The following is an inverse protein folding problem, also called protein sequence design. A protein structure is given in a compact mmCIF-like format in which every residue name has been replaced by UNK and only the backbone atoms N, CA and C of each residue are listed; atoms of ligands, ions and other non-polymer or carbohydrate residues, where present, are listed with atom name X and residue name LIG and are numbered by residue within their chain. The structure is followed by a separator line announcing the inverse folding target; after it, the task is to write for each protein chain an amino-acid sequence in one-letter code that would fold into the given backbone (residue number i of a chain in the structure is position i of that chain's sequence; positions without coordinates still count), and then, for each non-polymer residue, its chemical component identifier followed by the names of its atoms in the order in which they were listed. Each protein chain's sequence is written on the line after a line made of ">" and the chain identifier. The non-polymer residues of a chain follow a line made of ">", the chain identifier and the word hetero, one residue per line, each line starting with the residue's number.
data_IF_174013339783
#
_entry.id   IF_174013339783
#
_cell.length_a   1.000
_cell.length_b   1.000
_cell.length_c   1.000
_cell.angle_alpha   90.00
_cell.angle_beta   90.00
_cell.angle_gamma   90.00
#
_symmetry.space_group_name_H-M   'P 1'
#
loop_
_entity.id
_entity.type
_entity.pdbx_description
1 polymer ?
#
# COMPACT_ATOMS: atom_id res chain seq x y z
N UNK A 1 -21.34 -14.47 -18.46
CA UNK A 1 -21.13 -14.04 -16.71
C UNK A 1 -21.36 -12.12 -17.35
N UNK A 2 -21.97 -11.35 -16.89
CA UNK A 2 -21.71 -10.21 -16.93
C UNK A 2 -21.23 -9.16 -15.87
N UNK A 3 -19.78 -9.18 -16.83
CA UNK A 3 -19.41 -7.99 -16.25
C UNK A 3 -19.42 -6.43 -15.74
N UNK A 4 -19.53 -6.27 -14.14
CA UNK A 4 -20.07 -5.09 -13.79
C UNK A 4 -18.84 -4.61 -13.45
N UNK A 5 -18.70 -3.15 -13.89
CA UNK A 5 -17.19 -1.91 -13.92
C UNK A 5 -16.28 -2.07 -14.34
N UNK A 6 -16.15 -1.58 -15.53
CA UNK A 6 -15.10 -2.00 -16.67
C UNK A 6 -15.01 -0.20 -17.31
N UNK A 7 -13.78 0.20 -17.02
CA UNK A 7 -13.19 1.78 -17.65
C UNK A 7 -12.07 1.42 -18.44
N UNK A 8 -11.59 2.13 -19.29
CA UNK A 8 -10.28 2.12 -20.40
C UNK A 8 -9.47 3.69 -19.87
N UNK A 9 -8.43 3.62 -20.96
CA UNK A 9 -7.72 4.79 -20.84
C UNK A 9 -7.49 5.00 -22.46
N UNK A 10 -8.02 4.23 -23.30
CA UNK A 10 -7.58 4.54 -24.65
C UNK A 10 -9.19 4.86 -25.10
N UNK A 11 -9.01 6.12 -25.96
CA UNK A 11 -10.16 6.97 -26.71
C UNK A 11 -11.11 6.15 -27.42
N UNK A 12 -10.20 5.03 -28.34
CA UNK A 12 -10.85 4.10 -29.89
C UNK A 12 -11.32 3.24 -28.83
N UNK A 13 -11.48 2.88 -28.14
CA UNK A 13 -12.33 1.44 -27.43
C UNK A 13 -13.92 2.57 -26.61
N UNK A 14 -13.52 3.84 -26.03
CA UNK A 14 -14.84 4.50 -25.97
C UNK A 14 -15.58 4.80 -26.97
N UNK A 15 -14.92 4.74 -28.28
CA UNK A 15 -15.63 5.07 -29.72
C UNK A 15 -16.16 3.75 -30.23
N UNK A 16 -15.59 3.13 -30.05
CA UNK A 16 -16.21 1.50 -30.33
C UNK A 16 -17.25 0.92 -29.74
N UNK A 17 -18.01 1.44 -28.46
CA UNK A 17 -19.22 0.81 -28.00
C UNK A 17 -20.41 1.46 -28.60
N UNK A 18 -20.47 1.22 -29.70
CA UNK A 18 -22.21 1.18 -30.57
C UNK A 18 -22.99 0.27 -29.69
N UNK A 19 -22.85 -0.69 -29.05
CA UNK A 19 -23.12 -1.93 -28.34
C UNK A 19 -23.72 -1.33 -26.87
N UNK A 20 -25.39 -1.12 -26.81
CA UNK A 20 -25.77 -0.75 -25.77
C UNK A 20 -25.68 -1.65 -24.70
N UNK A 21 -25.15 -2.59 -24.70
CA UNK A 21 -25.14 -3.60 -24.01
C UNK A 21 -23.56 -3.26 -22.68
N UNK A 22 -22.43 -2.55 -23.21
CA UNK A 22 -21.49 -1.83 -22.28
C UNK A 22 -21.46 -0.34 -22.35
N UNK A 23 -22.01 0.55 -21.13
CA UNK A 23 -21.97 1.50 -20.75
C UNK A 23 -20.77 2.03 -20.34
N UNK A 24 -19.84 2.15 -21.04
CA UNK A 24 -18.49 3.43 -20.38
C UNK A 24 -19.11 4.38 -19.60
N UNK A 25 -19.03 4.61 -18.10
CA UNK A 25 -19.57 5.80 -17.50
C UNK A 25 -18.68 6.84 -17.83
N UNK A 26 -19.33 7.95 -18.70
CA UNK A 26 -18.40 9.02 -19.66
C UNK A 26 -18.58 10.43 -18.45
N UNK A 27 -18.52 9.74 -17.21
CA UNK A 27 -18.18 11.16 -16.28
C UNK A 27 -16.71 11.32 -15.40
N UNK A 28 -16.09 12.50 -15.40
CA UNK A 28 -14.84 12.89 -15.20
C UNK A 28 -14.72 12.04 -13.70
N UNK A 29 -16.18 11.83 -13.17
CA UNK A 29 -16.14 11.41 -11.66
C UNK A 29 -15.90 9.95 -11.36
N UNK A 30 -16.14 8.81 -12.27
CA UNK A 30 -15.62 7.47 -12.83
C UNK A 30 -14.44 6.80 -11.92
N UNK A 31 -14.20 7.54 -10.72
CA UNK A 31 -13.22 6.81 -10.49
C UNK A 31 -13.76 5.30 -9.82
N UNK A 32 -13.69 4.20 -10.15
CA UNK A 32 -14.19 2.57 -9.95
C UNK A 32 -13.34 2.52 -8.80
N UNK A 33 -14.41 2.27 -7.86
CA UNK A 33 -14.20 1.97 -6.76
C UNK A 33 -13.97 0.45 -6.36
N UNK A 34 -12.98 -0.34 -5.83
CA UNK A 34 -12.28 -1.51 -5.77
C UNK A 34 -11.63 -1.44 -3.77
N UNK A 35 -12.48 -1.85 -3.44
CA UNK A 35 -11.53 -2.31 -2.22
C UNK A 35 -11.19 -0.83 -1.33
N UNK A 36 -11.35 0.39 -1.81
CA UNK A 36 -11.11 1.61 -0.97
C UNK A 36 -9.96 2.56 -1.85
N UNK A 37 -9.98 1.84 -2.74
CA UNK A 37 -9.04 2.04 -4.11
C UNK A 37 -9.88 2.82 -4.97
N UNK A 38 -9.85 4.46 -5.63
CA UNK A 38 -10.52 5.04 -6.00
C UNK A 38 -9.20 5.11 -7.57
N UNK A 39 -9.89 4.51 -8.67
CA UNK A 39 -9.27 4.82 -9.50
C UNK A 39 -9.41 5.68 -11.05
N UNK A 40 -8.66 6.84 -10.98
CA UNK A 40 -8.52 7.67 -11.74
C UNK A 40 -8.07 7.27 -13.45
N UNK A 41 -8.97 6.81 -14.49
CA UNK A 41 -8.40 6.42 -15.65
C UNK A 41 -7.41 7.66 -16.43
N UNK A 42 -8.39 8.45 -16.51
CA UNK A 42 -7.32 9.91 -17.43
C UNK A 42 -6.10 10.16 -17.03
N UNK A 43 -5.79 10.05 -15.52
CA UNK A 43 -4.47 10.29 -15.19
C UNK A 43 -3.81 8.84 -14.98
N UNK A 44 -4.35 7.91 -14.95
CA UNK A 44 -3.83 6.57 -14.25
C UNK A 44 -3.04 6.75 -13.44
N UNK A 45 -3.68 7.09 -12.29
CA UNK A 45 -3.48 7.56 -10.86
C UNK A 45 -4.46 6.83 -10.16
N UNK A 46 -4.11 5.77 -9.24
CA UNK A 46 -4.82 5.00 -7.91
C UNK A 46 -5.12 6.26 -6.90
N UNK A 47 -6.27 6.99 -6.34
CA UNK A 47 -6.31 7.28 -5.17
C UNK A 47 -6.71 6.45 -3.84
N UNK A 48 -6.50 6.53 -2.72
CA UNK A 48 -7.01 5.92 -1.59
C UNK A 48 -8.03 7.07 -1.14
N UNK A 49 -9.31 6.91 -0.97
CA UNK A 49 -10.38 7.88 -0.30
C UNK A 49 -11.22 6.88 1.00
N UNK A 50 -11.22 7.80 2.06
CA UNK A 50 -11.55 7.70 3.50
C UNK A 50 -11.76 7.05 4.54
N UNK A 51 -10.30 7.24 5.28
CA UNK A 51 -10.48 6.76 7.07
C UNK A 51 -11.63 8.19 7.51
N UNK A 52 -13.01 7.18 7.79
CA UNK A 52 -13.75 8.59 8.21
C UNK A 52 -13.26 8.39 9.94
N UNK A 53 -12.17 9.42 10.67
CA UNK A 53 -11.81 8.92 11.89
C UNK A 53 -13.32 8.57 13.23
N UNK A 54 -13.95 7.52 12.89
CA UNK A 54 -14.99 7.47 14.57
C UNK A 54 -14.52 8.11 15.68
N UNK A 55 -14.42 9.56 16.05
CA UNK A 55 -14.66 9.69 17.26
C UNK A 55 -15.45 8.86 18.25
N UNK A 56 -15.33 8.75 19.33
CA UNK A 56 -16.23 7.53 20.56
C UNK A 56 -15.96 6.23 19.96
N UNK A 57 -15.34 5.51 21.31
CA UNK A 57 -15.60 4.43 22.21
C UNK A 57 -14.72 3.19 21.06
N UNK A 58 -13.45 2.64 22.02
CA UNK A 58 -12.43 2.35 21.07
C UNK A 58 -12.73 1.10 21.57
N UNK A 59 -13.50 0.01 20.66
CA UNK A 59 -13.34 -1.51 20.82
C UNK A 59 -12.53 -2.02 19.96
N UNK A 60 -11.87 -3.28 20.78
CA UNK A 60 -10.85 -4.22 20.13
C UNK A 60 -11.30 -4.26 18.48
N UNK A 61 -12.61 -4.78 18.20
CA UNK A 61 -13.16 -5.32 16.90
C UNK A 61 -12.83 -3.56 15.87
N UNK A 62 -13.30 -2.68 16.27
CA UNK A 62 -12.64 -1.49 15.92
C UNK A 62 -11.41 -1.11 15.14
N UNK A 63 -10.43 -1.70 15.76
CA UNK A 63 -9.00 -1.67 15.79
C UNK A 63 -8.64 -2.82 14.47
N UNK A 64 -9.72 -3.83 14.48
CA UNK A 64 -9.63 -4.56 13.89
C UNK A 64 -9.79 -4.10 12.49
N UNK A 65 -10.89 -3.87 12.01
CA UNK A 65 -11.55 -3.26 10.74
C UNK A 65 -10.78 -2.11 10.43
N UNK A 66 -9.86 -1.26 11.28
CA UNK A 66 -9.39 -0.03 10.56
C UNK A 66 -8.13 -0.57 10.03
N UNK A 67 -7.41 -1.60 10.47
CA UNK A 67 -6.80 -2.23 10.33
C UNK A 67 -6.29 -3.31 8.93
N UNK A 68 -7.98 -3.69 9.18
CA UNK A 68 -8.18 -4.19 7.29
C UNK A 68 -8.38 -3.96 6.23
N UNK A 69 -8.69 -2.44 7.03
CA UNK A 69 -9.07 -1.34 5.61
C UNK A 69 -7.57 -1.03 5.31
N UNK A 70 -6.97 -0.87 6.22
CA UNK A 70 -5.19 0.04 6.00
C UNK A 70 -4.48 -1.61 5.41
N UNK A 71 -4.56 -2.64 5.38
CA UNK A 71 -4.04 -3.52 4.51
C UNK A 71 -4.29 -4.05 3.30
N UNK A 72 -5.58 -3.37 2.83
CA UNK A 72 -6.50 -3.30 1.55
C UNK A 72 -5.40 -2.30 0.73
N UNK A 73 -4.55 -2.07 1.67
CA UNK A 73 -3.23 -1.25 0.80
C UNK A 73 -1.73 -2.02 0.45
N UNK A 74 -1.52 -2.83 1.30
CA UNK A 74 -0.57 -3.53 1.16
C UNK A 74 0.05 -4.11 0.01
N UNK A 75 -0.99 -3.69 -1.44
CA UNK A 75 -0.93 -4.07 -2.92
C UNK A 75 -0.62 -2.66 -2.99
N UNK A 76 -0.18 -1.41 -2.60
CA UNK A 76 0.02 -0.51 -3.25
C UNK A 76 1.36 -0.31 -2.82
N UNK A 77 2.40 -0.01 -4.13
CA UNK A 77 4.09 0.12 -3.87
C UNK A 77 4.12 1.84 -3.12
N UNK A 78 3.68 2.52 -2.51
CA UNK A 78 3.81 3.19 -1.77
C UNK A 78 4.95 3.51 -0.46
N UNK A 79 5.41 4.36 -0.62
CA UNK A 79 5.95 4.18 0.53
C UNK A 79 5.87 4.57 1.78
N UNK A 80 4.25 5.98 2.14
CA UNK A 80 3.90 6.47 2.94
C UNK A 80 3.36 4.90 3.12
N UNK A 81 2.25 4.39 2.58
CA UNK A 81 1.69 3.43 2.70
C UNK A 81 2.29 2.34 3.91
N UNK A 82 3.20 1.68 3.10
CA UNK A 82 4.55 1.40 4.00
C UNK A 82 4.33 1.39 5.70
N UNK A 83 5.01 2.34 6.05
CA UNK A 83 4.92 2.76 6.97
C UNK A 83 3.76 2.84 8.01
N UNK A 84 2.66 3.17 7.07
CA UNK A 84 1.24 3.30 8.18
C UNK A 84 0.86 1.65 8.46
N UNK A 85 1.31 1.11 7.49
CA UNK A 85 0.93 -0.38 7.53
C UNK A 85 1.61 -1.44 8.79
N UNK A 86 2.73 -0.79 8.67
CA UNK A 86 3.68 -1.46 9.78
C UNK A 86 3.47 -0.59 11.04
N UNK A 87 3.25 0.33 11.28
CA UNK A 87 2.57 0.79 12.90
C UNK A 87 1.21 0.62 13.02
N UNK A 88 0.65 0.09 11.59
CA UNK A 88 -0.70 -0.55 12.19
C UNK A 88 -0.26 -2.35 12.91
N UNK A 89 0.12 -2.96 11.99
CA UNK A 89 0.76 -3.87 12.47
C UNK A 89 1.37 -4.50 13.50
N UNK A 90 2.10 -3.30 14.05
CA UNK A 90 2.88 -3.32 15.76
C UNK A 90 2.17 -2.82 16.53
N UNK A 91 1.05 -2.13 16.15
CA UNK A 91 -0.10 -1.83 17.07
C UNK A 91 -1.12 -2.51 17.48
N UNK A 92 -1.66 -3.96 16.69
CA UNK A 92 -2.88 -4.71 16.63
C UNK A 92 -1.77 -5.74 17.33
N UNK A 93 -0.24 -6.05 17.40
CA UNK A 93 0.38 -6.84 18.09
C UNK A 93 0.29 -7.00 19.03
N UNK A 94 0.55 -5.63 19.73
CA UNK A 94 0.41 -5.01 21.54
C UNK A 94 -0.43 -5.64 22.02
N UNK A 95 -1.82 -5.30 21.56
CA UNK A 95 -3.45 -5.33 21.54
C UNK A 95 -3.66 -7.25 22.00
N UNK A 96 -2.85 -7.68 20.92
CA UNK A 96 -3.34 -9.29 21.05
C UNK A 96 -2.24 -9.57 22.46
N UNK A 97 -1.03 -9.55 22.80
CA UNK A 97 -0.17 -9.20 23.87
C UNK A 97 -1.35 -9.57 25.24
N UNK A 98 -1.53 -8.17 25.01
CA UNK A 98 -2.74 -7.88 26.24
C UNK A 98 -3.84 -8.79 26.57
N UNK A 99 -4.16 -9.76 25.54
CA UNK A 99 -5.71 -10.45 25.60
C UNK A 99 -6.40 -9.82 26.15
N UNK A 100 -6.86 -8.36 25.29
CA UNK A 100 -8.28 -7.83 25.35
C UNK A 100 -9.00 -8.75 24.63
N UNK A 101 -10.78 -8.43 25.16
CA UNK A 101 -11.30 -8.55 24.73
C UNK A 101 -12.07 -7.75 23.21
N UNK A 102 -13.02 -8.53 22.18
CA UNK A 102 -13.19 -8.06 21.69
C UNK A 102 -13.96 -6.48 21.57
N UNK A 103 -14.56 -6.40 22.55
CA UNK A 103 -16.28 -5.39 23.31
C UNK A 103 -15.19 -4.79 24.44
N UNK A 104 -14.05 -4.39 24.74
CA UNK A 104 -13.16 -3.97 25.66
C UNK A 104 -12.98 -2.50 25.08
N UNK A 105 -13.35 -1.64 25.63
CA UNK A 105 -12.09 -0.31 25.76
C UNK A 105 -10.71 -0.57 25.82
N UNK A 106 -10.33 0.25 25.01
CA UNK A 106 -8.23 0.20 24.81
C UNK A 106 -8.00 0.60 26.30
N UNK A 107 -7.31 -0.22 26.94
CA UNK A 107 -6.91 0.75 28.18
C UNK A 107 -5.95 2.53 28.05
N UNK A 108 -5.98 2.59 28.87
CA UNK A 108 -5.45 4.52 28.99
C UNK A 108 -4.07 3.98 28.69
N UNK A 109 -3.23 3.35 28.89
CA UNK A 109 -2.01 3.72 28.55
C UNK A 109 -1.55 2.79 27.19
N UNK A 110 -3.01 2.38 25.92
CA UNK A 110 -2.41 2.71 24.81
C UNK A 110 -3.33 3.95 23.90
N UNK A 111 -4.54 3.73 24.69
CA UNK A 111 -5.22 4.68 23.80
C UNK A 111 -4.47 6.30 23.25
N UNK A 112 -3.80 6.74 23.75
CA UNK A 112 -3.14 8.06 23.01
C UNK A 112 -2.52 7.81 21.80
N UNK A 113 -1.80 6.02 21.45
CA UNK A 113 -0.66 5.72 20.98
C UNK A 113 -1.65 5.32 19.36
N UNK A 114 -2.94 5.30 20.09
CA UNK A 114 -4.24 4.86 18.87
C UNK A 114 -4.46 6.39 18.43
N UNK A 115 -4.54 7.22 19.02
CA UNK A 115 -5.32 9.15 19.00
C UNK A 115 -4.08 9.42 17.91
N UNK A 116 -2.75 9.07 18.00
CA UNK A 116 -2.05 9.69 17.43
C UNK A 116 -1.60 9.16 16.22
N UNK A 117 -1.66 7.50 16.09
CA UNK A 117 -1.59 6.86 14.39
C UNK A 117 -2.87 7.29 13.71
N UNK A 118 -4.33 7.30 14.29
CA UNK A 118 -5.50 7.58 13.05
C UNK A 118 -5.25 8.77 12.06
N UNK A 119 -4.94 9.57 13.10
CA UNK A 119 -4.34 11.17 12.02
C UNK A 119 -3.76 10.41 10.84
N UNK A 120 -2.58 10.18 11.41
CA UNK A 120 -1.75 9.44 9.92
C UNK A 120 -2.07 8.89 9.02
N UNK A 121 -3.34 8.29 9.36
CA UNK A 121 -3.80 7.53 7.95
C UNK A 121 -5.04 8.62 7.09
N UNK A 122 -5.18 9.52 7.41
CA UNK A 122 -5.17 10.54 6.61
C UNK A 122 -3.97 10.86 5.64
N UNK A 123 -2.99 10.88 5.86
CA UNK A 123 -1.77 10.97 4.85
C UNK A 123 -1.92 10.02 4.41
N UNK A 124 -2.98 8.94 4.32
CA UNK A 124 -2.62 7.55 3.06
C UNK A 124 -3.73 8.29 1.70
N UNK A 125 -4.64 9.01 2.01
CA UNK A 125 -5.57 9.73 1.29
C UNK A 125 -4.99 10.92 0.07
N UNK A 126 -3.99 11.21 0.66
CA UNK A 126 -3.14 11.79 0.13
C UNK A 126 -2.38 11.36 -1.15
N UNK A 127 -1.87 10.15 -0.71
CA UNK A 127 -1.36 9.15 -1.48
C UNK A 127 -1.88 8.95 -3.23
N UNK A 128 -1.01 9.32 -4.27
CA UNK A 128 -1.28 9.20 -5.39
C UNK A 128 -0.03 8.22 -6.41
N UNK A 129 -0.75 6.81 -6.48
CA UNK A 129 0.46 6.14 -7.31
C UNK A 129 0.39 5.88 -8.70
N UNK A 130 1.28 6.59 -9.14
CA UNK A 130 1.64 5.83 -10.58
C UNK A 130 1.58 4.74 -11.04
N UNK A 131 0.65 4.37 -11.76
CA UNK A 131 0.24 2.83 -12.48
C UNK A 131 1.30 2.54 -13.47
N UNK A 132 2.13 3.68 -14.24
CA UNK A 132 3.18 3.44 -15.13
C UNK A 132 4.28 3.71 -14.59
N UNK A 133 4.78 2.53 -14.71
CA UNK A 133 6.09 2.64 -14.28
C UNK A 133 7.67 2.69 -14.90
N UNK A 134 7.35 2.53 -15.96
CA UNK A 134 8.35 2.79 -17.05
C UNK A 134 8.42 4.39 -17.78
N UNK A 135 9.50 4.48 -18.43
CA UNK A 135 9.37 5.61 -19.50
C UNK A 135 9.48 5.12 -21.00
N UNK A 136 9.00 5.55 -21.67
CA UNK A 136 8.86 5.39 -23.01
C UNK A 136 10.35 5.17 -23.94
N UNK A 137 11.33 5.70 -23.20
CA UNK A 137 12.75 5.60 -23.49
C UNK A 137 13.69 5.29 -22.96
N UNK A 138 14.69 4.27 -22.84
CA UNK A 138 15.18 4.16 -21.42
C UNK A 138 17.14 2.93 -22.19
N UNK A 139 17.63 3.53 -21.32
CA UNK A 139 18.93 2.70 -22.31
C UNK A 139 19.38 1.82 -20.96
N UNK A 140 18.91 1.84 -19.24
CA UNK A 140 19.22 1.12 -18.31
C UNK A 140 18.09 1.09 -17.65
N UNK A 141 17.54 -0.23 -17.16
CA UNK A 141 16.93 -0.03 -15.98
C UNK A 141 17.30 -1.35 -14.76
N UNK A 142 17.82 -0.90 -13.67
CA UNK A 142 18.31 -1.23 -12.65
C UNK A 142 17.04 -1.40 -11.31
N UNK A 143 17.33 -2.57 -10.46
CA UNK A 143 16.39 -2.60 -9.57
C UNK A 143 17.30 -2.22 -8.48
N UNK A 144 16.79 -1.28 -7.56
CA UNK A 144 17.59 -0.89 -6.68
C UNK A 144 16.66 -1.43 -5.08
N UNK A 145 17.29 -2.25 -4.48
CA UNK A 145 16.61 -2.49 -3.40
C UNK A 145 17.26 -1.85 -1.78
N UNK A 146 16.76 -2.00 -0.83
CA UNK A 146 17.23 -1.27 0.52
C UNK A 146 16.59 -2.15 1.56
N UNK A 147 16.67 -2.28 2.38
CA UNK A 147 16.58 -3.02 3.77
C UNK A 147 16.80 -2.27 4.95
N UNK A 148 15.66 -2.50 5.91
CA UNK A 148 15.95 -1.84 7.47
C UNK A 148 15.10 -2.83 8.27
N UNK A 149 15.89 -3.15 9.37
CA UNK A 149 15.77 -3.70 10.57
C UNK A 149 15.51 -2.75 11.56
N UNK A 150 14.39 -3.38 12.70
CA UNK A 150 14.11 -3.17 14.18
C UNK A 150 13.64 -3.88 14.93
N UNK A 151 13.85 -4.06 15.98
CA UNK A 151 13.29 -4.75 17.22
C UNK A 151 12.09 -5.34 17.11
N UNK A 152 10.82 -4.31 16.07
CA UNK A 152 9.78 -4.29 16.04
C UNK A 152 9.45 -4.78 14.73
N UNK A 153 9.86 -4.59 13.76
CA UNK A 153 9.80 -4.75 12.18
C UNK A 153 11.08 -4.77 11.13
N UNK A 154 10.86 -5.66 10.33
CA UNK A 154 12.10 -5.45 9.28
C UNK A 154 11.22 -5.48 7.71
N UNK A 155 11.78 -4.89 6.95
CA UNK A 155 11.30 -4.64 5.74
C UNK A 155 12.31 -4.31 4.67
N UNK A 156 11.46 -4.20 3.16
CA UNK A 156 12.71 -3.77 1.95
C UNK A 156 11.89 -2.53 1.01
N UNK A 157 12.73 -2.40 0.57
CA UNK A 157 11.32 -1.23 -0.47
C UNK A 157 12.71 -1.45 -1.75
N UNK A 158 12.26 -2.05 -3.22
CA UNK A 158 12.79 -2.02 -4.10
C UNK A 158 12.26 -0.69 -5.22
N UNK A 159 12.96 -0.17 -5.42
CA UNK A 159 13.17 0.79 -6.44
C UNK A 159 13.38 0.19 -8.11
N UNK A 160 13.11 0.70 -9.16
CA UNK A 160 13.47 0.82 -10.36
C UNK A 160 13.85 2.12 -10.62
N UNK A 161 15.75 1.85 -10.97
CA UNK A 161 16.31 2.93 -11.50
C UNK A 161 16.34 2.54 -13.18
N UNK A 162 15.81 3.68 -13.66
CA UNK A 162 15.68 4.20 -14.81
C UNK A 162 16.72 5.41 -15.84
N UNK A 163 18.12 4.75 -16.33
CA UNK A 163 18.59 5.48 -17.43
C UNK A 163 18.30 5.84 -18.78
N UNK A 164 18.12 6.89 -18.92
CA UNK A 164 17.28 7.16 -20.66
C UNK A 164 18.76 7.95 -21.59
N UNK A 165 18.60 7.45 -22.47
CA UNK A 165 19.64 8.02 -23.86
C UNK A 165 20.11 9.18 -23.73
N UNK A 166 19.63 10.17 -23.11
CA UNK A 166 20.00 11.51 -22.87
C UNK A 166 20.50 11.66 -21.62
N UNK A 167 20.80 10.88 -20.87
CA UNK A 167 21.87 10.70 -19.55
C UNK A 167 20.61 10.85 -17.67
N UNK A 168 19.31 11.56 -18.12
CA UNK A 168 18.61 11.29 -17.79
C UNK A 168 18.19 10.31 -16.52
N UNK A 169 18.15 10.37 -15.03
CA UNK A 169 17.77 9.70 -14.38
C UNK A 169 16.45 9.23 -13.59
N UNK A 170 15.85 8.47 -13.61
CA UNK A 170 14.21 8.45 -12.91
C UNK A 170 14.75 7.24 -11.98
N UNK A 171 13.88 7.37 -10.45
CA UNK A 171 13.93 6.19 -10.04
C UNK A 171 12.24 6.56 -9.41
N UNK A 172 11.44 5.06 -9.25
CA UNK A 172 9.98 4.85 -9.16
C UNK A 172 10.86 3.84 -8.01
N UNK A 173 9.45 3.62 -6.83
CA UNK A 173 9.12 2.81 -6.67
C UNK A 173 8.20 1.74 -6.81
N UNK A 174 8.88 0.27 -7.00
CA UNK A 174 7.94 -0.55 -7.61
C UNK A 174 7.31 -1.60 -6.60
N UNK A 175 7.95 -1.79 -5.49
CA UNK A 175 7.53 -2.98 -4.30
C UNK A 175 8.07 -2.40 -3.20
N UNK A 176 7.33 -3.00 -2.00
CA UNK A 176 7.89 -3.13 -1.08
C UNK A 176 7.01 -4.36 -0.16
N UNK A 177 7.92 -4.63 1.35
CA UNK A 177 7.43 -5.62 1.78
C UNK A 177 8.25 -5.45 3.69
N UNK A 178 7.13 -5.82 4.21
CA UNK A 178 7.15 -5.39 5.81
C UNK A 178 7.09 -6.89 6.36
N UNK A 179 7.75 -6.99 7.49
CA UNK A 179 7.48 -7.94 8.81
C UNK A 179 7.50 -7.64 10.00
N UNK A 180 6.35 -7.84 10.62
CA UNK A 180 6.62 -7.54 12.22
C UNK A 180 7.24 -9.03 12.97
N UNK A 181 8.25 -8.12 13.52
CA UNK A 181 9.40 -9.32 14.50
C UNK A 181 8.25 -9.88 15.31
N UNK A 182 8.45 -11.74 15.44
CA UNK A 182 7.91 -12.16 16.62
C UNK A 182 7.83 -11.69 17.93
N UNK A 183 7.17 -12.11 18.88
CA UNK A 183 7.47 -11.45 20.08
C UNK A 183 8.85 -12.47 20.92
N UNK A 184 9.27 -13.24 20.05
CA UNK A 184 10.50 -14.07 20.38
C UNK A 184 11.70 -12.68 20.71
N UNK A 185 12.54 -12.54 21.05
CA UNK A 185 13.65 -12.05 20.93
C UNK A 185 14.55 -12.57 19.91
N UNK A 186 15.04 -11.74 18.88
CA UNK A 186 15.45 -12.28 17.88
C UNK A 186 16.70 -10.61 17.53
N UNK A 187 17.95 -10.95 17.79
CA UNK A 187 19.28 -10.22 17.64
C UNK A 187 18.92 -9.43 16.59
N UNK A 188 19.37 -8.14 16.83
CA UNK A 188 19.47 -7.29 14.87
C UNK A 188 19.90 -7.47 13.85
N UNK A 189 21.27 -7.97 13.94
CA UNK A 189 21.77 -8.90 12.69
C UNK A 189 21.66 -9.94 11.96
N UNK A 190 20.32 -10.52 12.73
CA UNK A 190 19.30 -11.73 12.37
C UNK A 190 18.08 -11.32 11.32
N UNK A 191 17.76 -10.15 12.07
CA UNK A 191 16.82 -9.49 11.45
C UNK A 191 17.16 -8.79 10.29
N UNK A 192 18.54 -7.84 10.80
CA UNK A 192 19.23 -7.65 9.38
C UNK A 192 19.52 -8.82 7.43
N UNK A 193 19.46 -9.69 8.45
CA UNK A 193 20.01 -10.69 7.33
C UNK A 193 18.30 -11.42 7.01
N UNK A 194 17.20 -11.25 7.71
CA UNK A 194 16.41 -11.83 7.36
C UNK A 194 15.08 -11.06 6.23
N UNK A 195 15.64 -9.43 6.89
CA UNK A 195 15.56 -8.29 5.57
C UNK A 195 16.00 -8.36 4.12
N UNK A 196 17.56 -8.89 4.05
CA UNK A 196 17.83 -8.95 3.13
C UNK A 196 17.37 -10.32 2.37
N UNK A 197 17.16 -11.03 2.82
CA UNK A 197 16.59 -12.33 2.68
C UNK A 197 15.32 -12.17 1.90
N UNK A 198 14.59 -11.57 2.42
CA UNK A 198 12.91 -10.82 2.00
C UNK A 198 13.26 -9.64 0.67
N UNK A 199 14.42 -9.10 0.65
CA UNK A 199 14.29 -8.15 -0.47
C UNK A 199 15.41 -8.83 -1.78
N UNK A 200 15.85 -10.24 -1.84
CA UNK A 200 16.10 -10.88 -2.76
C UNK A 200 14.95 -11.57 -3.61
N UNK A 201 14.11 -12.32 -2.29
CA UNK A 201 12.93 -12.98 -3.09
C UNK A 201 11.96 -11.67 -3.22
N UNK A 202 12.06 -10.44 -3.46
CA UNK A 202 11.01 -9.56 -3.57
C UNK A 202 11.75 -8.76 -4.99
N UNK A 203 13.17 -9.01 -5.25
CA UNK A 203 14.07 -8.29 -6.48
C UNK A 203 13.37 -9.41 -7.25
N UNK A 204 14.07 -10.92 -7.16
CA UNK A 204 13.39 -12.12 -7.74
C UNK A 204 11.80 -12.17 -8.60
N UNK A 205 11.06 -11.73 -7.82
CA UNK A 205 9.37 -11.98 -8.00
C UNK A 205 9.14 -10.28 -9.03
N UNK A 206 10.20 -9.36 -8.41
CA UNK A 206 9.39 -7.86 -9.66
C UNK A 206 10.49 -8.40 -10.92
N UNK A 207 11.71 -9.17 -11.20
CA UNK A 207 12.37 -9.06 -12.05
C UNK A 207 11.17 -10.24 -12.93
N UNK A 208 10.91 -11.41 -12.29
CA UNK A 208 9.83 -12.58 -13.21
C UNK A 208 8.52 -11.79 -13.21
N UNK A 209 8.00 -10.44 -13.37
CA UNK A 209 6.63 -9.72 -13.62
C UNK A 209 6.98 -8.29 -14.42
N UNK A 210 8.24 -8.28 -14.64
CA UNK A 210 8.46 -7.56 -15.82
C UNK A 210 8.73 -7.70 -17.05
#
# INVERSE_FOLDING_TARGET
>A
MKLHKWNSNSKELFNSSTDQKHSFSTNAESAIKTLGVSWETNRRLFHVRSFNPFHCILYKTRCFTHHSKTLRFSWTNSKSAILVISKSNIFLQKLWLRKLNCEECLPEAIAPEWFNYVPSLKALEELKIDRYLLTDSYEKLMPLGYTDASESAYGTVVYMHCVKEDGTTTTKLIASKIRVVTIKVISIPRLELSACLLMAQLVEKVCFSL
#
